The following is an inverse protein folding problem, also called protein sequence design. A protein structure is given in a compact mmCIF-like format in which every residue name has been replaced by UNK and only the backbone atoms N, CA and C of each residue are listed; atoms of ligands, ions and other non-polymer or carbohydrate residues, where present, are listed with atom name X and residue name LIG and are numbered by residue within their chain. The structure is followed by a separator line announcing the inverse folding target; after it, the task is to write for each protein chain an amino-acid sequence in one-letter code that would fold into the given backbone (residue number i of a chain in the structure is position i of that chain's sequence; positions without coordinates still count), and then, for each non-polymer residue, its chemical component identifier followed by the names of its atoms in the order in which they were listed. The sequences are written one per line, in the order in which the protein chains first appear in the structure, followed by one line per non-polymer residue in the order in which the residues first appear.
data_IF_742814060937
#
_entry.id   IF_742814060937
#
_cell.length_a   1.000
_cell.length_b   1.000
_cell.length_c   1.000
_cell.angle_alpha   90.00
_cell.angle_beta   90.00
_cell.angle_gamma   90.00
#
_symmetry.space_group_name_H-M   'P 1'
#
loop_
_entity.id
_entity.type
_entity.pdbx_description
1 polymer ?
#
# COMPACT_ATOMS: atom_id res chain seq x y z
N UNK A 1 -22.64 -14.05 -36.89
CA UNK A 1 -23.33 -13.85 -35.61
C UNK A 1 -23.26 -13.21 -34.74
N UNK A 2 -24.49 -12.68 -34.59
CA UNK A 2 -24.47 -11.32 -34.23
C UNK A 2 -24.86 -10.96 -32.98
N UNK A 3 -24.18 -11.97 -31.86
CA UNK A 3 -25.08 -11.43 -30.37
C UNK A 3 -24.22 -12.50 -29.22
N UNK A 4 -23.09 -12.43 -29.31
CA UNK A 4 -21.88 -13.05 -28.31
C UNK A 4 -20.62 -12.08 -28.37
N UNK A 5 -20.07 -11.51 -27.66
CA UNK A 5 -20.66 -10.07 -26.53
C UNK A 5 -20.32 -8.64 -26.81
N UNK A 6 -21.20 -7.65 -27.03
CA UNK A 6 -21.20 -6.39 -27.18
C UNK A 6 -21.60 -5.40 -25.58
N UNK A 7 -21.57 -6.46 -24.86
CA UNK A 7 -22.36 -5.89 -23.74
C UNK A 7 -21.27 -5.93 -22.84
N UNK A 8 -19.87 -5.49 -22.69
CA UNK A 8 -20.74 -4.04 -21.47
C UNK A 8 -19.76 -2.73 -22.20
N UNK A 9 -20.41 -2.15 -22.68
CA UNK A 9 -19.46 -0.66 -22.48
C UNK A 9 -20.03 0.47 -21.15
N UNK A 10 -20.22 -0.07 -20.43
CA UNK A 10 -20.65 0.24 -18.55
C UNK A 10 -19.47 -0.42 -17.99
N UNK A 11 -18.34 -1.49 -18.72
CA UNK A 11 -17.80 -1.92 -17.86
C UNK A 11 -15.98 -0.98 -17.82
N UNK A 12 -15.92 -0.16 -18.68
CA UNK A 12 -14.91 0.81 -19.20
C UNK A 12 -14.77 1.35 -18.15
N UNK A 13 -15.58 2.22 -17.44
CA UNK A 13 -15.64 2.48 -16.28
C UNK A 13 -14.77 2.45 -14.56
N UNK A 14 -15.53 1.11 -14.96
CA UNK A 14 -15.07 0.15 -13.29
C UNK A 14 -14.11 -0.70 -13.89
N UNK A 15 -13.46 -1.33 -14.83
CA UNK A 15 -12.11 -1.82 -15.25
C UNK A 15 -11.01 -0.32 -15.44
N UNK A 16 -11.21 0.38 -15.50
CA UNK A 16 -10.27 1.75 -15.28
C UNK A 16 -10.17 1.79 -13.69
N UNK A 17 -11.08 1.62 -12.77
CA UNK A 17 -11.17 2.04 -11.24
C UNK A 17 -10.12 0.59 -11.03
N UNK A 18 -10.37 -0.43 -11.19
CA UNK A 18 -10.12 -1.11 -10.67
C UNK A 18 -8.60 -1.53 -11.00
N UNK A 19 -8.10 -1.23 -12.41
CA UNK A 19 -6.90 -0.97 -12.99
C UNK A 19 -6.10 -0.12 -12.00
N UNK A 20 -6.35 1.45 -12.02
CA UNK A 20 -6.20 2.35 -11.08
C UNK A 20 -5.77 1.87 -9.81
N UNK A 21 -7.02 1.05 -9.09
CA UNK A 21 -6.46 0.70 -7.78
C UNK A 21 -5.24 0.09 -7.67
N UNK A 22 -5.00 -1.19 -8.67
CA UNK A 22 -4.40 -2.04 -8.67
C UNK A 22 -3.07 -1.03 -8.83
N UNK A 23 -3.06 -0.24 -9.72
CA UNK A 23 -1.80 0.71 -9.83
C UNK A 23 -1.43 1.47 -8.68
N UNK A 24 -2.15 2.01 -8.05
CA UNK A 24 -2.15 2.53 -6.65
C UNK A 24 -1.03 1.72 -5.27
N UNK A 25 -1.82 0.84 -5.42
CA UNK A 25 -1.14 -0.76 -4.95
C UNK A 25 0.11 -0.81 -4.60
N UNK A 26 0.64 -1.09 -6.56
CA UNK A 26 1.46 -1.20 -6.73
C UNK A 26 2.56 -0.06 -6.45
N UNK A 27 2.31 1.04 -6.32
CA UNK A 27 3.10 2.60 -6.50
C UNK A 27 3.03 2.58 -5.12
N UNK A 28 2.70 1.77 -4.19
CA UNK A 28 2.18 2.03 -2.43
C UNK A 28 3.70 1.10 -2.16
N UNK A 29 4.11 -0.31 -2.81
CA UNK A 29 4.56 -1.27 -2.17
C UNK A 29 6.30 -0.58 -2.68
N UNK A 30 6.46 -0.15 -4.08
CA UNK A 30 7.29 0.96 -4.64
C UNK A 30 7.89 2.07 -4.09
N UNK A 31 6.85 2.75 -3.68
CA UNK A 31 6.96 4.11 -3.37
C UNK A 31 8.20 3.78 -1.94
N UNK A 32 9.07 4.72 -1.67
CA UNK A 32 10.25 4.93 -0.63
C UNK A 32 9.63 6.38 0.28
N UNK A 33 9.11 7.07 -0.57
CA UNK A 33 8.38 8.32 0.18
C UNK A 33 7.60 7.95 1.39
N UNK A 34 7.98 8.23 2.86
CA UNK A 34 6.90 8.05 3.65
C UNK A 34 5.89 9.01 3.85
N UNK A 35 6.05 10.11 3.36
CA UNK A 35 4.87 10.89 3.69
C UNK A 35 3.68 10.56 2.08
N UNK A 36 4.31 9.97 1.18
CA UNK A 36 3.32 9.36 0.67
C UNK A 36 2.76 8.24 0.54
N UNK A 37 3.88 7.20 1.06
CA UNK A 37 2.95 6.19 1.88
C UNK A 37 2.11 5.96 2.93
N UNK A 38 2.14 6.93 3.73
CA UNK A 38 1.05 7.67 5.05
C UNK A 38 -0.38 7.85 3.99
N UNK A 39 -0.28 9.18 3.45
CA UNK A 39 -1.18 9.46 2.31
C UNK A 39 -2.09 8.32 1.81
N UNK A 40 -1.72 7.53 0.81
CA UNK A 40 -1.62 6.34 0.54
C UNK A 40 -2.81 5.52 2.11
N UNK A 41 -2.35 5.02 3.28
CA UNK A 41 -2.61 4.37 4.15
C UNK A 41 -3.99 5.60 4.82
N UNK A 42 -4.42 6.54 4.64
CA UNK A 42 -5.32 7.59 5.05
C UNK A 42 -6.53 7.39 4.14
N UNK A 43 -5.86 7.55 2.56
CA UNK A 43 -6.61 7.80 1.26
C UNK A 43 -7.64 6.69 1.38
N UNK A 44 -7.50 5.25 1.75
CA UNK A 44 -8.10 4.28 1.16
C UNK A 44 -8.50 3.81 2.83
N UNK A 45 -8.42 4.00 3.83
CA UNK A 45 -8.66 3.63 5.15
C UNK A 45 -8.16 2.37 5.65
N UNK A 46 -6.80 2.37 5.01
CA UNK A 46 -6.09 0.82 5.41
C UNK A 46 -5.64 0.40 6.75
N UNK A 47 -6.37 -0.38 7.18
CA UNK A 47 -5.66 -0.87 8.60
C UNK A 47 -4.54 -1.74 8.98
N UNK A 48 -4.30 -2.66 7.81
CA UNK A 48 -3.29 -3.97 7.88
C UNK A 48 -2.42 -3.91 6.67
N UNK A 49 -0.96 -3.85 6.67
CA UNK A 49 -0.16 -3.97 5.52
C UNK A 49 0.22 -5.44 5.86
N UNK A 50 0.61 -6.29 4.74
CA UNK A 50 1.00 -7.68 4.77
C UNK A 50 2.61 -7.81 3.87
N UNK A 51 3.36 -8.29 4.77
CA UNK A 51 5.32 -8.29 3.77
C UNK A 51 5.21 -9.58 3.98
N UNK A 52 5.00 -10.37 2.88
CA UNK A 52 5.02 -11.87 2.98
C UNK A 52 6.65 -12.02 2.03
N UNK A 53 6.69 -13.48 1.73
CA UNK A 53 7.90 -13.88 1.01
C UNK A 53 7.67 -13.38 -0.97
N UNK A 54 5.97 -13.27 -0.91
CA UNK A 54 5.82 -12.51 -2.48
C UNK A 54 6.00 -11.32 -2.38
N UNK A 55 5.89 -10.29 -1.60
CA UNK A 55 6.15 -9.09 -1.72
C UNK A 55 8.05 -8.82 -1.79
N UNK A 56 8.15 -9.45 -0.91
CA UNK A 56 9.84 -9.64 -0.68
C UNK A 56 10.70 -10.13 -1.86
N UNK A 57 10.01 -10.98 -3.03
CA UNK A 57 10.54 -11.46 -4.43
C UNK A 57 9.80 -10.50 -5.16
N UNK A 58 8.95 -9.54 -4.63
CA UNK A 58 8.33 -8.64 -6.25
C UNK A 58 9.20 -7.42 -5.78
N UNK A 59 8.84 -6.74 -4.77
CA UNK A 59 9.66 -5.18 -4.54
C UNK A 59 10.89 -4.90 -3.99
N UNK A 60 12.04 -4.08 -4.50
CA UNK A 60 13.61 -3.47 -3.75
C UNK A 60 12.77 -3.60 -2.46
N UNK A 61 13.87 -4.21 -1.35
CA UNK A 61 13.80 -4.40 0.11
C UNK A 61 13.96 -2.59 0.55
N UNK A 62 14.63 -1.77 -0.40
CA UNK A 62 14.94 -0.45 0.34
C UNK A 62 13.46 0.39 -0.03
N UNK A 63 12.71 -0.07 -0.85
CA UNK A 63 10.94 0.34 -0.67
C UNK A 63 10.54 -0.22 0.56
N UNK A 64 10.79 -1.58 0.74
CA UNK A 64 9.68 -2.42 2.25
C UNK A 64 10.15 -1.83 3.47
N UNK A 65 11.56 -1.43 2.87
CA UNK A 65 12.30 -0.41 4.93
C UNK A 65 11.39 0.56 5.07
N UNK A 66 10.64 1.06 4.41
CA UNK A 66 9.56 1.86 4.74
C UNK A 66 9.16 1.86 5.97
N UNK A 67 8.30 0.30 5.60
CA UNK A 67 7.50 -0.12 7.34
C UNK A 67 7.97 0.31 8.58
N UNK A 68 9.35 -0.14 8.74
CA UNK A 68 9.99 -0.35 9.86
C UNK A 68 10.05 1.50 10.50
N UNK A 69 10.29 2.17 9.19
CA UNK A 69 10.19 3.89 9.39
C UNK A 69 9.28 4.15 9.86
N UNK A 70 8.22 3.74 9.62
CA UNK A 70 7.26 3.94 10.09
C UNK A 70 6.59 3.59 11.30
N UNK A 71 6.97 2.19 11.96
CA UNK A 71 7.22 1.77 13.52
C UNK A 71 7.42 2.40 14.49
N UNK A 72 8.99 3.17 13.77
CA UNK A 72 9.96 3.67 14.57
C UNK A 72 9.26 4.72 14.80
N UNK A 73 8.65 5.48 14.26
CA UNK A 73 7.76 7.17 14.12
C UNK A 73 6.39 6.66 14.59
N UNK A 74 5.80 5.67 15.32
CA UNK A 74 5.18 5.42 16.02
C UNK A 74 3.22 5.13 14.84
N UNK A 75 3.68 5.36 13.90
CA UNK A 75 2.73 5.64 12.74
C UNK A 75 2.30 3.93 12.43
N UNK A 76 3.18 2.77 12.49
CA UNK A 76 2.88 1.63 11.95
C UNK A 76 2.89 0.58 13.68
N UNK A 77 2.65 -0.84 13.64
CA UNK A 77 2.70 -1.14 14.81
C UNK A 77 3.03 -2.70 14.45
N UNK A 78 3.89 -3.49 14.34
CA UNK A 78 4.12 -4.93 14.42
C UNK A 78 3.51 -5.57 15.08
N UNK A 79 1.82 -6.35 14.77
CA UNK A 79 1.26 -7.20 15.33
C UNK A 79 1.87 -9.01 15.09
N UNK A 80 2.31 -9.42 13.72
CA UNK A 80 2.83 -10.12 13.53
C UNK A 80 4.00 -10.02 13.14
N UNK A 81 5.27 -11.21 13.40
CA UNK A 81 6.42 -11.61 12.45
C UNK A 81 6.83 -12.88 12.84
N UNK A 82 7.07 -14.10 11.44
CA UNK A 82 7.59 -14.86 11.64
C UNK A 82 7.89 -15.22 10.52
N UNK A 83 9.29 -15.49 10.44
CA UNK A 83 10.41 -15.48 8.98
C UNK A 83 10.72 -14.91 8.45
N UNK A 84 9.27 -14.66 6.89
CA UNK A 84 9.72 -13.89 6.47
C UNK A 84 8.58 -12.94 6.11
N UNK A 85 7.45 -13.60 6.84
CA UNK A 85 6.22 -12.72 6.49
C UNK A 85 5.93 -11.79 7.87
N UNK A 86 5.83 -10.38 7.60
CA UNK A 86 5.03 -9.31 8.81
C UNK A 86 3.96 -8.66 8.50
N UNK A 87 3.04 -8.50 9.53
CA UNK A 87 2.15 -8.02 9.46
C UNK A 87 1.98 -6.55 10.33
N UNK A 88 1.63 -5.31 9.37
CA UNK A 88 1.95 -4.18 10.35
C UNK A 88 0.11 -3.77 10.33
N UNK A 89 0.13 -3.20 11.46
CA UNK A 89 -1.46 -2.39 12.08
C UNK A 89 -0.88 -1.11 11.67
N UNK A 90 -2.29 -0.36 11.25
CA UNK A 90 -1.88 1.44 11.19
C UNK A 90 -2.26 1.44 12.79
N UNK A 91 -1.76 2.50 13.27
CA UNK A 91 -2.11 3.23 14.80
C UNK A 91 -3.47 4.08 14.30
N UNK A 92 -4.33 4.07 15.25
CA UNK A 92 -5.59 4.70 15.14
C UNK A 92 -5.38 6.07 15.31
N UNK A 93 -5.75 7.03 14.59
CA UNK A 93 -5.30 8.40 14.87
C UNK A 93 -3.92 8.71 14.92
N UNK A 94 -2.83 8.12 14.50
CA UNK A 94 -1.54 8.32 14.19
C UNK A 94 -1.56 9.73 13.53
N UNK A 95 -1.51 10.82 13.77
CA UNK A 95 -0.24 12.10 12.87
C UNK A 95 0.82 12.25 13.15
N UNK A 96 1.44 11.41 12.03
CA UNK A 96 2.89 11.60 11.69
C UNK A 96 3.03 12.85 11.36
N UNK A 97 4.16 13.83 11.73
CA UNK A 97 4.66 14.58 11.25
C UNK A 97 4.84 14.88 9.87
N UNK A 98 4.01 15.06 8.83
CA UNK A 98 4.42 14.80 7.34
C UNK A 98 5.82 15.89 6.70
N UNK A 99 5.79 16.80 7.29
CA UNK A 99 6.97 18.02 7.05
C UNK A 99 8.45 17.15 7.48
N UNK A 100 8.47 15.89 8.52
CA UNK A 100 9.61 15.75 8.84
C UNK A 100 9.55 14.03 8.73
N UNK A 101 9.21 13.68 7.48
CA UNK A 101 8.97 12.74 6.99
C UNK A 101 9.62 12.77 5.32
N UNK A 102 9.18 13.96 4.72
CA UNK A 102 9.81 14.52 3.22
C UNK A 102 11.21 15.04 3.27
N UNK A 103 11.98 14.79 4.38
CA UNK A 103 13.01 15.46 4.58
C UNK A 103 14.47 14.32 4.81
N UNK A 104 13.98 13.05 4.48
CA UNK A 104 14.64 11.92 4.55
C UNK A 104 15.27 10.81 3.16
#
# INVERSE_FOLDING_TARGET
WNWHQRQQRGLNEMGRMIELRAANVNAFYLTRDLAQAWRFLEWYGVQYIIVGRLERAYYPAESLAKFDALVERGALEVVFEQGQSSIYRVVDGAAPNLSQMEMG
#
